data_IF_241835258768
#
_entry.id   IF_241835258768
#
_cell.length_a   1.000
_cell.length_b   1.000
_cell.length_c   1.000
_cell.angle_alpha   90.00
_cell.angle_beta   90.00
_cell.angle_gamma   90.00
#
_symmetry.space_group_name_H-M   'P 1'
#
loop_
_entity.id
_entity.type
_entity.pdbx_description
1 polymer ?
#
# COMPACT_ATOMS: atom_id res chain seq x y z
N UNK A 1 -23.47 29.34 -27.92
CA UNK A 1 -22.72 28.69 -26.84
C UNK A 1 -21.34 29.18 -26.37
N UNK A 2 -21.47 29.96 -24.89
CA UNK A 2 -20.60 30.73 -24.50
C UNK A 2 -19.25 29.99 -24.39
N UNK A 3 -17.84 30.45 -24.34
CA UNK A 3 -16.40 30.21 -24.29
C UNK A 3 -16.82 29.01 -22.65
N UNK A 4 -17.30 29.60 -21.99
CA UNK A 4 -17.30 28.88 -20.55
C UNK A 4 -18.42 27.48 -20.37
N UNK A 5 -18.81 26.98 -21.33
CA UNK A 5 -19.80 25.83 -21.56
C UNK A 5 -18.88 24.98 -22.20
N UNK A 6 -18.00 25.19 -23.41
CA UNK A 6 -16.63 24.30 -24.19
C UNK A 6 -16.00 24.11 -23.12
N UNK A 7 -15.32 24.97 -22.11
CA UNK A 7 -14.29 24.87 -21.18
C UNK A 7 -14.68 23.88 -20.46
N UNK A 8 -16.18 23.47 -19.82
CA UNK A 8 -16.75 22.36 -18.98
C UNK A 8 -16.90 21.17 -19.72
N UNK A 9 -16.72 20.98 -20.84
CA UNK A 9 -16.96 19.65 -21.16
C UNK A 9 -16.48 18.74 -20.94
N UNK A 10 -15.00 18.58 -21.32
CA UNK A 10 -13.88 17.90 -20.45
C UNK A 10 -13.89 17.63 -19.14
N UNK A 11 -14.33 17.50 -18.55
CA UNK A 11 -14.75 17.59 -16.74
C UNK A 11 -16.41 17.18 -16.60
N UNK A 12 -17.46 17.16 -18.05
CA UNK A 12 -18.72 16.34 -17.75
C UNK A 12 -18.68 14.93 -17.61
N UNK A 13 -19.38 14.28 -16.80
CA UNK A 13 -19.61 13.11 -16.31
C UNK A 13 -20.73 12.02 -17.02
N UNK A 14 -20.43 11.26 -17.35
CA UNK A 14 -21.43 9.87 -17.45
C UNK A 14 -22.32 9.38 -16.39
N UNK A 15 -23.28 8.65 -16.77
CA UNK A 15 -24.07 8.35 -15.51
C UNK A 15 -22.73 7.54 -14.57
N UNK A 16 -22.09 6.59 -15.00
CA UNK A 16 -20.88 5.82 -13.93
C UNK A 16 -19.95 6.64 -13.74
N UNK A 17 -20.26 7.99 -13.26
CA UNK A 17 -19.11 9.45 -12.95
C UNK A 17 -17.80 9.39 -13.69
N UNK A 18 -17.94 8.66 -15.07
CA UNK A 18 -16.64 8.92 -15.87
C UNK A 18 -16.76 10.14 -16.86
N UNK A 19 -15.54 10.49 -16.50
CA UNK A 19 -14.85 11.57 -17.56
C UNK A 19 -14.62 11.03 -18.71
N UNK A 20 -14.69 12.57 -20.26
CA UNK A 20 -13.91 11.40 -21.31
C UNK A 20 -12.53 11.47 -21.17
N UNK A 21 -11.76 11.55 -19.95
CA UNK A 21 -10.41 11.18 -19.95
C UNK A 21 -10.58 9.79 -19.06
N UNK A 22 -11.31 9.38 -18.58
CA UNK A 22 -11.85 7.73 -17.96
C UNK A 22 -11.90 7.02 -18.99
N UNK A 23 -12.78 7.64 -20.32
CA UNK A 23 -12.96 6.54 -21.20
C UNK A 23 -11.64 6.43 -22.06
N UNK A 24 -10.93 7.64 -22.27
CA UNK A 24 -9.76 7.31 -23.23
C UNK A 24 -8.97 6.54 -22.53
N UNK A 25 -8.52 6.29 -21.17
CA UNK A 25 -7.53 5.59 -20.52
C UNK A 25 -8.29 4.25 -20.74
N UNK A 26 -9.48 3.86 -20.73
CA UNK A 26 -10.14 2.07 -20.59
C UNK A 26 -10.12 2.19 -21.66
N UNK A 27 -10.16 3.03 -22.92
CA UNK A 27 -10.08 2.64 -24.29
C UNK A 27 -8.57 2.29 -24.75
N UNK A 28 -7.67 2.50 -23.92
CA UNK A 28 -6.35 3.12 -24.44
C UNK A 28 -5.83 3.66 -25.10
N UNK A 29 -6.72 4.80 -25.49
CA UNK A 29 -6.63 5.90 -26.54
C UNK A 29 -5.46 7.29 -25.96
N UNK A 30 -4.66 6.67 -26.30
CA UNK A 30 -3.10 7.41 -25.52
C UNK A 30 -2.86 8.77 -25.83
N UNK A 31 -3.15 8.82 -27.55
CA UNK A 31 -3.36 10.35 -27.60
C UNK A 31 -4.44 11.07 -27.49
N UNK A 32 -5.83 10.89 -27.27
CA UNK A 32 -7.14 11.58 -26.55
C UNK A 32 -6.68 11.67 -25.26
N UNK A 33 -6.25 10.56 -24.49
CA UNK A 33 -6.14 10.75 -23.13
C UNK A 33 -4.72 12.27 -22.90
N UNK A 34 -4.05 12.21 -23.62
CA UNK A 34 -2.93 13.33 -23.65
C UNK A 34 -3.55 15.04 -23.95
N UNK A 35 -4.41 14.78 -25.09
CA UNK A 35 -5.31 15.85 -25.55
C UNK A 35 -5.68 16.43 -24.21
N UNK A 36 -6.51 15.62 -23.49
CA UNK A 36 -7.57 15.49 -22.79
C UNK A 36 -6.78 16.02 -21.19
N UNK A 37 -5.54 15.69 -20.94
CA UNK A 37 -4.85 16.40 -19.56
C UNK A 37 -4.11 17.64 -20.59
N UNK A 38 -3.95 17.91 -21.18
CA UNK A 38 -3.72 19.60 -21.16
C UNK A 38 -4.61 20.29 -21.93
N UNK A 39 -6.19 19.99 -22.00
CA UNK A 39 -6.89 21.24 -22.16
C UNK A 39 -7.78 20.66 -20.79
N UNK A 40 -7.72 19.57 -20.37
CA UNK A 40 -8.47 19.49 -18.46
C UNK A 40 -7.74 18.57 -17.96
N UNK A 41 -6.46 19.42 -17.10
CA UNK A 41 -5.51 18.32 -16.23
C UNK A 41 -6.39 17.71 -15.11
N UNK A 42 -7.49 19.17 -14.28
CA UNK A 42 -8.02 18.65 -13.07
C UNK A 42 -8.79 17.46 -13.11
N UNK A 43 -9.27 17.12 -14.56
CA UNK A 43 -9.90 15.89 -14.61
C UNK A 43 -9.31 14.30 -14.30
N UNK A 44 -7.95 14.42 -14.30
CA UNK A 44 -6.84 13.09 -13.40
C UNK A 44 -7.12 12.60 -12.03
N UNK A 45 -7.63 14.01 -11.11
CA UNK A 45 -8.09 13.60 -10.15
C UNK A 45 -9.39 13.46 -9.68
N UNK A 46 -10.39 13.18 -10.79
CA UNK A 46 -11.84 13.11 -10.03
C UNK A 46 -12.34 11.50 -10.13
N UNK A 47 -13.08 11.16 -8.95
CA UNK A 47 -13.60 9.91 -8.97
C UNK A 47 -14.79 9.87 -9.77
N UNK A 48 -14.97 8.63 -10.30
CA UNK A 48 -16.00 7.76 -11.16
C UNK A 48 -16.81 7.33 -9.57
N UNK A 49 -17.96 6.97 -10.42
CA UNK A 49 -19.03 5.98 -9.19
C UNK A 49 -18.42 4.97 -8.67
N UNK A 50 -17.25 4.25 -9.02
CA UNK A 50 -16.47 2.93 -8.63
C UNK A 50 -14.89 3.49 -7.86
N UNK A 51 -15.62 4.90 -7.45
CA UNK A 51 -13.86 5.34 -6.85
C UNK A 51 -12.82 5.29 -7.79
N UNK A 52 -12.75 5.05 -8.76
CA UNK A 52 -11.34 4.99 -9.63
C UNK A 52 -11.22 6.49 -10.44
N UNK A 53 -10.06 6.92 -10.32
CA UNK A 53 -9.63 8.37 -10.87
C UNK A 53 -8.96 7.98 -12.44
N UNK A 54 -8.83 8.92 -13.50
CA UNK A 54 -7.77 8.32 -14.65
C UNK A 54 -6.66 8.76 -13.65
N UNK A 55 -5.71 9.26 -13.37
CA UNK A 55 -4.81 9.38 -12.30
C UNK A 55 -4.04 8.03 -12.26
N UNK A 56 -5.30 7.16 -11.80
CA UNK A 56 -4.73 5.73 -10.99
C UNK A 56 -4.69 4.70 -12.02
N UNK A 57 -5.63 4.92 -13.27
CA UNK A 57 -5.63 4.31 -14.36
C UNK A 57 -4.38 4.18 -14.79
N UNK A 58 -4.07 5.88 -15.36
CA UNK A 58 -2.66 5.76 -16.10
C UNK A 58 -1.51 5.07 -15.36
N UNK A 59 -1.47 4.93 -14.16
CA UNK A 59 -0.48 4.35 -12.95
C UNK A 59 -0.45 2.90 -13.53
N UNK A 60 -1.52 2.12 -13.02
CA UNK A 60 -1.89 1.00 -13.48
C UNK A 60 -1.44 0.66 -15.15
N UNK A 61 -1.99 1.63 -16.10
CA UNK A 61 -1.33 1.16 -17.22
C UNK A 61 0.04 1.10 -17.83
N UNK A 62 0.35 1.57 -16.46
CA UNK A 62 2.51 2.52 -16.94
C UNK A 62 2.12 3.20 -17.96
N UNK A 63 1.49 4.35 -18.05
CA UNK A 63 1.81 5.27 -18.80
C UNK A 63 2.39 6.28 -18.02
N UNK A 64 3.61 6.06 -17.95
CA UNK A 64 4.68 7.02 -17.13
C UNK A 64 5.20 8.72 -16.99
N UNK A 65 4.38 9.10 -18.42
CA UNK A 65 5.60 9.94 -18.76
C UNK A 65 3.83 10.81 -18.92
N UNK A 66 2.80 10.19 -18.95
CA UNK A 66 1.26 10.87 -18.83
C UNK A 66 1.16 11.28 -17.23
N UNK A 67 1.33 10.31 -16.41
CA UNK A 67 1.61 10.31 -15.08
C UNK A 67 2.28 11.60 -14.65
N UNK A 68 3.50 11.58 -14.90
CA UNK A 68 4.58 13.12 -14.80
C UNK A 68 3.83 14.23 -15.56
N UNK A 69 3.76 14.34 -16.64
CA UNK A 69 2.82 15.62 -16.83
C UNK A 69 1.63 15.69 -16.47
N UNK A 70 1.10 15.11 -16.33
CA UNK A 70 -0.37 15.15 -14.78
C UNK A 70 0.20 15.93 -13.81
N UNK A 71 1.54 15.89 -13.03
CA UNK A 71 1.49 16.37 -11.95
C UNK A 71 2.72 17.66 -12.67
N UNK A 72 3.57 17.99 -13.63
CA UNK A 72 3.89 19.08 -14.04
C UNK A 72 2.85 20.02 -14.26
N UNK A 73 1.28 19.66 -14.74
CA UNK A 73 0.30 20.65 -15.13
C UNK A 73 0.07 21.22 -13.50
N UNK A 74 -0.63 20.61 -12.76
CA UNK A 74 -1.47 20.42 -11.73
C UNK A 74 -0.97 19.28 -10.63
N UNK A 75 -0.04 19.64 -9.68
CA UNK A 75 0.86 19.46 -8.59
C UNK A 75 -0.12 18.67 -7.98
N UNK A 76 -0.43 17.69 -7.14
CA UNK A 76 -1.23 16.92 -6.38
C UNK A 76 -0.97 18.05 -5.15
N UNK A 77 0.23 18.59 -4.44
CA UNK A 77 -0.32 19.63 -3.91
C UNK A 77 -1.15 20.55 -3.91
N UNK A 78 -1.31 20.98 -4.92
CA UNK A 78 -2.41 22.29 -5.48
C UNK A 78 -3.25 21.91 -5.68
N UNK A 79 -3.77 20.88 -5.46
CA UNK A 79 -5.46 19.99 -5.88
C UNK A 79 -6.07 20.62 -4.46
N UNK A 80 -7.58 20.73 -4.69
CA UNK A 80 -8.48 20.90 -3.55
C UNK A 80 -8.67 20.22 -2.57
N UNK A 81 -8.79 20.66 -1.83
CA UNK A 81 -8.28 19.40 -0.29
C UNK A 81 -9.56 18.73 -0.33
N UNK A 82 -11.02 18.91 -0.87
CA UNK A 82 -12.14 17.92 -0.90
C UNK A 82 -11.97 16.73 -1.85
N UNK A 83 -10.81 16.63 -3.23
CA UNK A 83 -10.71 16.36 -3.75
C UNK A 83 -9.87 15.12 -3.38
N UNK A 84 -8.35 16.17 -2.64
CA UNK A 84 -7.87 15.08 -2.13
C UNK A 84 -7.84 14.57 -1.42
N UNK A 85 -9.20 14.65 -0.30
CA UNK A 85 -9.62 13.59 0.98
C UNK A 85 -10.30 12.96 -0.08
N UNK A 86 -11.12 13.31 -0.85
CA UNK A 86 -11.79 11.74 -1.74
C UNK A 86 -10.58 11.14 -2.14
N UNK A 87 -9.94 11.39 -3.20
CA UNK A 87 -8.60 10.77 -3.70
C UNK A 87 -8.06 9.52 -2.52
N UNK A 88 -7.32 10.59 -1.60
CA UNK A 88 -6.95 9.41 -0.38
C UNK A 88 -7.79 8.68 0.71
N UNK A 89 -8.88 8.55 0.22
CA UNK A 89 -10.01 7.45 0.72
C UNK A 89 -10.52 6.74 -0.20
N UNK A 90 -9.95 6.60 -1.59
CA UNK A 90 -10.39 5.57 -2.62
C UNK A 90 -9.65 4.09 -2.31
N UNK A 91 -10.25 3.35 -1.78
CA UNK A 91 -9.53 2.41 -1.23
C UNK A 91 -9.27 1.25 -2.40
N UNK A 92 -10.57 0.70 -3.20
CA UNK A 92 -10.48 0.32 -4.19
C UNK A 92 -9.20 0.52 -5.46
N UNK A 93 -9.41 2.01 -5.30
CA UNK A 93 -8.38 2.47 -6.50
C UNK A 93 -7.39 3.68 -5.82
N UNK A 94 -7.02 2.87 -4.84
CA UNK A 94 -5.56 4.08 -4.63
C UNK A 94 -4.32 3.98 -5.06
N UNK A 95 -4.37 5.70 -5.62
CA UNK A 95 -2.84 5.81 -6.28
C UNK A 95 -1.96 5.24 -6.08
N UNK A 96 -1.60 5.55 -4.82
CA UNK A 96 0.11 4.98 -3.99
C UNK A 96 0.19 3.35 -3.92
N UNK A 97 -0.73 2.71 -4.15
CA UNK A 97 -0.88 0.93 -4.31
C UNK A 97 -0.44 1.02 -5.44
N UNK A 98 -1.44 1.63 -6.18
CA UNK A 98 -0.79 1.56 -7.80
C UNK A 98 0.43 1.63 -7.97
N UNK A 99 1.10 2.50 -7.61
CA UNK A 99 2.66 2.70 -7.70
C UNK A 99 3.27 1.53 -7.39
N UNK A 100 2.65 1.47 -6.19
CA UNK A 100 3.20 0.46 -5.75
C UNK A 100 3.60 -0.96 -6.44
N UNK A 101 2.59 -0.79 -6.82
CA UNK A 101 2.30 -2.40 -8.00
C UNK A 101 2.65 -2.73 -8.85
N UNK A 102 2.91 -1.15 -9.29
CA UNK A 102 3.86 -1.02 -10.51
C UNK A 102 4.95 -1.29 -10.59
N UNK A 103 5.65 -1.40 -9.61
CA UNK A 103 7.10 -1.43 -9.43
C UNK A 103 7.97 -1.26 -9.97
N UNK A 104 7.44 0.40 -10.02
CA UNK A 104 7.93 1.70 -10.52
C UNK A 104 8.86 2.63 -9.57
N UNK A 105 9.82 2.71 -9.26
CA UNK A 105 10.09 3.41 -8.29
C UNK A 105 10.03 4.87 -8.49
N UNK A 106 10.52 4.96 -9.81
CA UNK A 106 10.16 6.59 -9.81
C UNK A 106 8.88 7.44 -10.35
N UNK A 107 7.68 6.16 -10.38
CA UNK A 107 6.35 6.68 -10.31
C UNK A 107 5.88 6.97 -8.74
N UNK A 108 6.42 5.79 -7.61
CA UNK A 108 5.88 5.90 -6.36
C UNK A 108 6.87 7.04 -5.60
N UNK A 109 7.72 7.40 -6.12
CA UNK A 109 8.58 8.98 -5.48
C UNK A 109 7.58 9.98 -5.99
N UNK A 110 7.06 10.02 -6.99
CA UNK A 110 6.60 11.02 -7.60
C UNK A 110 5.31 11.21 -6.88
N UNK A 111 4.56 10.03 -6.57
CA UNK A 111 3.17 10.23 -6.32
C UNK A 111 3.35 10.53 -5.08
N UNK A 112 4.36 9.98 -4.18
CA UNK A 112 5.15 10.42 -2.52
C UNK A 112 5.53 11.52 -2.06
N UNK A 113 5.76 12.38 -3.99
CA UNK A 113 6.28 13.97 -3.47
C UNK A 113 4.85 15.03 -3.49
N UNK A 114 4.06 14.22 -4.41
CA UNK A 114 2.77 14.69 -4.73
C UNK A 114 1.25 14.68 -3.86
N UNK A 115 1.55 13.34 -3.09
CA UNK A 115 0.57 12.95 -2.45
C UNK A 115 1.28 12.50 -1.16
N UNK A 116 2.10 13.38 -0.10
CA UNK A 116 2.46 12.59 0.62
C UNK A 116 1.51 12.34 1.68
N UNK A 117 0.54 12.45 2.37
CA UNK A 117 -0.64 11.84 2.77
C UNK A 117 -1.38 10.22 2.37
N UNK A 118 -0.74 9.97 1.40
CA UNK A 118 -1.04 8.82 0.72
C UNK A 118 -0.18 7.47 1.63
N UNK A 119 0.79 8.24 2.12
CA UNK A 119 1.29 6.72 2.93
C UNK A 119 0.82 6.34 3.88
N UNK A 120 -0.82 6.96 4.47
CA UNK A 120 -1.67 6.24 5.34
C UNK A 120 -2.81 6.17 4.48
N UNK A 121 -3.02 6.00 3.44
CA UNK A 121 -3.95 5.39 2.79
C UNK A 121 -4.43 3.50 2.76
N UNK A 122 -5.55 3.07 2.66
CA UNK A 122 -5.62 2.11 2.97
C UNK A 122 -6.01 1.34 1.42
N UNK A 123 -5.59 -0.15 0.61
CA UNK A 123 -6.25 -0.48 -0.11
C UNK A 123 -7.64 -1.29 0.63
N UNK A 124 -8.13 -2.08 -0.28
CA UNK A 124 -9.09 -3.18 -0.10
C UNK A 124 -9.16 -3.84 1.37
N UNK A 125 -7.75 -4.56 1.49
CA UNK A 125 -7.55 -5.76 2.58
C UNK A 125 -7.31 -4.78 3.99
N UNK A 126 -7.55 -3.08 3.51
CA UNK A 126 -6.97 -2.26 4.90
C UNK A 126 -5.46 -2.60 5.30
N UNK A 127 -4.88 -2.93 4.11
CA UNK A 127 -3.22 -2.09 4.36
C UNK A 127 -2.77 -1.24 3.94
N UNK A 128 -1.63 -0.37 4.31
CA UNK A 128 -1.27 0.91 3.92
C UNK A 128 -0.09 -0.06 2.90
N UNK A 129 0.67 1.51 2.33
CA UNK A 129 1.38 0.99 1.05
C UNK A 129 2.66 -0.23 1.65
N UNK A 130 3.39 0.49 2.72
CA UNK A 130 4.39 -0.30 2.98
C UNK A 130 4.25 -1.69 3.47
N UNK A 131 2.94 -1.94 4.19
CA UNK A 131 2.51 -3.23 4.62
C UNK A 131 2.02 -4.21 3.35
N UNK A 132 1.39 -3.14 2.24
CA UNK A 132 1.36 -4.27 0.90
C UNK A 132 2.60 -4.71 0.27
N UNK A 133 3.75 -3.63 0.56
CA UNK A 133 5.28 -3.87 -0.10
C UNK A 133 6.26 -4.96 0.09
N UNK A 134 5.89 -5.04 1.51
CA UNK A 134 5.99 -5.82 2.33
C UNK A 134 5.34 -7.67 2.35
N UNK A 135 4.28 -7.76 2.10
CA UNK A 135 3.36 -8.80 1.76
C UNK A 135 3.61 -9.39 0.67
N UNK A 136 4.50 -8.09 -0.50
CA UNK A 136 4.22 -8.76 -1.96
C UNK A 136 5.44 -9.03 -2.52
N UNK A 137 6.54 -8.83 -1.30
CA UNK A 137 8.09 -9.07 -1.77
C UNK A 137 8.54 -7.64 -2.58
N UNK A 138 8.18 -6.82 -2.39
CA UNK A 138 8.72 -5.65 -3.20
C UNK A 138 9.74 -5.09 -2.24
N UNK A 139 10.83 -5.44 -1.89
CA UNK A 139 11.97 -5.34 -1.46
C UNK A 139 12.84 -3.69 -1.80
N UNK A 140 11.97 -3.09 -2.73
CA UNK A 140 12.82 -1.81 -2.79
C UNK A 140 11.75 -0.51 -2.82
N UNK A 141 10.35 -1.16 -2.96
CA UNK A 141 10.08 0.09 -2.38
C UNK A 141 9.14 -0.08 -0.85
N UNK A 142 9.84 -1.14 -0.32
CA UNK A 142 9.94 -1.04 1.08
C UNK A 142 11.29 -0.71 1.61
N UNK A 143 12.46 -0.66 1.01
CA UNK A 143 13.82 0.26 1.41
C UNK A 143 13.31 1.83 1.12
N UNK A 144 12.80 1.78 -0.05
CA UNK A 144 12.16 3.63 -0.08
C UNK A 144 11.57 3.99 0.62
N UNK A 145 10.49 2.98 0.96
CA UNK A 145 9.45 3.84 2.51
C UNK A 145 10.08 3.49 4.09
N UNK A 146 11.64 2.88 3.88
CA UNK A 146 11.86 2.75 5.61
C UNK A 146 12.73 3.85 5.56
N UNK A 147 13.50 4.43 4.19
CA UNK A 147 14.68 5.28 4.31
C UNK A 147 13.78 7.18 4.30
N UNK A 148 12.47 6.46 3.53
CA UNK A 148 11.90 8.40 3.04
C UNK A 148 10.64 8.76 4.26
N UNK A 149 10.42 7.44 4.54
CA UNK A 149 8.97 7.16 5.76
C UNK A 149 9.46 6.52 6.76
N UNK A 150 9.91 6.66 7.13
CA UNK A 150 10.85 5.39 8.97
C UNK A 150 9.38 5.31 9.47
N UNK A 151 8.84 6.35 10.03
CA UNK A 151 7.31 6.43 11.29
C UNK A 151 6.16 5.23 10.15
N UNK A 152 6.18 4.93 9.06
CA UNK A 152 5.33 4.21 8.39
C UNK A 152 5.35 2.65 8.85
N UNK A 153 6.90 2.43 9.43
CA UNK A 153 7.02 1.35 9.93
C UNK A 153 6.37 0.68 11.34
N UNK A 154 5.65 1.44 11.63
CA UNK A 154 5.21 1.26 12.79
C UNK A 154 3.69 1.69 13.07
N UNK A 155 3.18 2.20 11.74
CA UNK A 155 2.11 2.40 11.68
C UNK A 155 1.13 1.30 11.17
N UNK A 156 0.09 1.12 12.08
CA UNK A 156 -0.62 -0.60 12.04
C UNK A 156 -1.66 -0.20 10.91
N UNK A 157 -2.23 -1.55 10.35
CA UNK A 157 -3.04 -1.53 9.11
C UNK A 157 -4.49 -1.67 10.52
N UNK A 158 -5.57 -1.96 9.30
CA UNK A 158 -7.13 -2.15 9.52
C UNK A 158 -7.15 -2.60 10.73
N UNK A 159 -6.58 -4.34 10.20
CA UNK A 159 -6.60 -5.53 11.10
C UNK A 159 -5.37 -4.89 12.69
N UNK A 160 -4.60 -4.02 12.43
CA UNK A 160 -3.97 -3.80 13.33
C UNK A 160 -2.55 -4.62 13.53
N UNK A 161 -1.92 -5.25 12.45
CA UNK A 161 -0.81 -5.82 12.08
C UNK A 161 -0.08 -4.73 11.65
N UNK A 162 1.32 -4.82 11.69
CA UNK A 162 2.19 -3.92 11.68
C UNK A 162 2.99 -4.56 10.13
N UNK A 163 3.78 -3.52 9.02
CA UNK A 163 4.34 -3.93 8.02
C UNK A 163 5.39 -5.54 8.33
N UNK A 164 5.94 -5.18 9.02
CA UNK A 164 6.79 -6.19 9.52
C UNK A 164 6.06 -7.98 10.28
N UNK A 165 4.61 -7.75 10.27
CA UNK A 165 4.37 -8.50 10.64
C UNK A 165 3.15 -9.44 9.26
N UNK A 166 3.46 -8.23 8.21
CA UNK A 166 3.16 -8.99 6.62
C UNK A 166 4.01 -9.38 6.33
N UNK A 167 5.48 -8.90 6.43
CA UNK A 167 7.10 -9.45 5.75
C UNK A 167 6.90 -11.02 6.40
N UNK A 168 6.70 -11.26 7.90
CA UNK A 168 6.85 -12.43 8.63
C UNK A 168 5.92 -13.10 8.02
N UNK A 169 4.23 -12.98 8.34
CA UNK A 169 3.59 -13.60 7.25
C UNK A 169 3.66 -14.47 6.13
N UNK A 170 3.99 -13.56 5.41
CA UNK A 170 4.63 -13.81 4.01
C UNK A 170 5.34 -14.69 3.73
N UNK A 171 6.32 -14.88 4.34
CA UNK A 171 7.48 -15.62 4.66
C UNK A 171 8.93 -14.66 3.89
N UNK A 172 9.12 -13.69 3.56
CA UNK A 172 9.81 -12.99 3.29
C UNK A 172 11.19 -12.53 3.90
N UNK A 173 12.05 -13.14 4.59
CA UNK A 173 13.37 -12.84 5.45
C UNK A 173 13.85 -11.96 4.78
N UNK A 174 14.33 -11.61 3.56
CA UNK A 174 15.28 -10.79 3.55
C UNK A 174 14.55 -9.45 3.33
N UNK A 175 13.50 -9.37 3.29
CA UNK A 175 12.25 -7.65 4.00
C UNK A 175 12.38 -7.92 5.56
N UNK A 176 12.41 -9.05 6.06
CA UNK A 176 12.49 -9.20 7.90
C UNK A 176 13.54 -8.91 7.90
N UNK A 177 15.05 -8.36 7.58
CA UNK A 177 15.83 -8.70 7.94
C UNK A 177 16.14 -6.95 7.53
N UNK A 178 15.61 -6.30 6.05
CA UNK A 178 15.63 -5.02 5.69
C UNK A 178 14.92 -3.97 7.16
N UNK A 179 13.63 -4.66 7.71
CA UNK A 179 12.90 -3.95 8.45
C UNK A 179 13.80 -3.85 9.81
N UNK A 180 14.48 -5.13 10.54
CA UNK A 180 15.23 -5.05 11.65
C UNK A 180 16.48 -3.90 11.64
N UNK A 181 17.13 -4.31 10.00
CA UNK A 181 18.31 -3.46 10.24
C UNK A 181 18.29 -1.57 9.98
N UNK A 182 16.66 -1.49 9.49
CA UNK A 182 16.65 -0.10 9.33
C UNK A 182 15.55 0.57 10.64
N UNK A 183 14.77 -0.38 10.88
CA UNK A 183 13.23 -0.19 11.99
C UNK A 183 13.85 -0.72 13.38
N UNK A 184 14.78 -1.11 14.43
CA UNK A 184 15.19 -2.04 14.96
C UNK A 184 14.30 -2.56 15.92
N UNK A 185 13.25 -1.71 16.36
CA UNK A 185 12.47 -1.49 17.36
C UNK A 185 10.57 -2.09 16.91
N UNK A 186 10.87 -2.20 16.00
CA UNK A 186 9.94 -3.17 15.36
C UNK A 186 9.47 -4.60 15.91
N UNK A 187 10.78 -4.98 16.18
CA UNK A 187 10.84 -6.16 17.07
C UNK A 187 9.86 -6.66 18.54
N UNK A 188 9.65 -5.40 18.91
CA UNK A 188 9.01 -4.99 20.17
C UNK A 188 7.38 -5.13 20.30
N UNK A 189 7.23 -4.72 18.92
CA UNK A 189 5.42 -4.42 18.37
C UNK A 189 4.80 -5.36 18.49
N UNK A 190 3.74 -5.46 18.84
CA UNK A 190 2.88 -6.36 18.51
C UNK A 190 1.43 -6.21 17.96
N UNK A 191 0.67 -6.73 17.27
CA UNK A 191 -0.36 -6.51 16.50
C UNK A 191 -2.02 -6.26 17.49
N UNK A 192 -2.58 -5.72 17.34
CA UNK A 192 -3.71 -6.24 18.11
C UNK A 192 -4.47 -6.91 18.40
N UNK A 193 -3.91 -8.02 17.80
CA UNK A 193 -4.26 -9.25 19.22
C UNK A 193 -3.34 -9.89 20.23
N UNK A 194 -2.37 -8.64 20.29
CA UNK A 194 -0.76 -9.00 21.05
C UNK A 194 -0.07 -10.00 20.75
N UNK A 195 -0.13 -10.18 19.28
CA UNK A 195 0.43 -11.40 18.37
C UNK A 195 2.33 -10.22 18.29
N UNK A 196 3.20 -11.17 18.75
CA UNK A 196 4.55 -10.27 18.12
C UNK A 196 5.09 -11.22 16.94
N UNK A 197 6.14 -10.71 16.15
CA UNK A 197 6.93 -10.93 14.44
C UNK A 197 6.92 -12.95 15.24
N UNK A 198 7.13 -13.42 16.25
CA UNK A 198 6.97 -15.05 16.90
C UNK A 198 5.81 -15.43 16.65
N UNK A 199 4.93 -15.34 17.32
CA UNK A 199 3.73 -15.12 17.31
C UNK A 199 2.91 -15.50 15.47
N UNK A 200 3.16 -14.67 14.58
CA UNK A 200 2.99 -14.67 13.04
C UNK A 200 4.02 -15.80 12.31
N UNK A 201 4.94 -15.72 13.12
CA UNK A 201 6.35 -16.61 12.10
C UNK A 201 5.55 -17.93 12.82
N UNK A 202 5.16 -18.80 13.56
CA UNK A 202 4.84 -20.09 14.13
C UNK A 202 3.05 -19.89 13.36
N UNK A 203 2.16 -18.71 13.53
CA UNK A 203 0.74 -19.24 12.95
C UNK A 203 0.71 -19.51 11.51
N UNK A 204 1.78 -18.97 10.87
CA UNK A 204 1.46 -19.05 9.18
C UNK A 204 2.97 -19.95 8.95
N UNK A 205 3.57 -21.10 9.44
CA UNK A 205 4.53 -21.97 9.34
C UNK A 205 5.73 -21.10 8.73
N UNK A 206 6.01 -20.37 8.93
CA UNK A 206 7.12 -19.51 8.33
C UNK A 206 8.58 -20.08 9.09
N UNK A 207 8.83 -21.19 9.01
CA UNK A 207 10.40 -21.83 9.20
C UNK A 207 11.50 -21.24 9.41
N UNK A 208 11.85 -20.52 7.75
CA UNK A 208 12.81 -20.30 7.47
C UNK A 208 12.90 -18.53 8.23
N UNK A 209 12.08 -18.08 8.04
CA UNK A 209 11.89 -16.17 8.65
C UNK A 209 11.86 -16.96 10.40
N UNK A 210 11.03 -17.82 11.02
CA UNK A 210 11.46 -18.23 12.62
C UNK A 210 13.07 -18.30 12.79
N UNK A 211 13.61 -19.38 12.01
CA UNK A 211 15.19 -19.83 12.19
C UNK A 211 15.68 -18.42 12.21
N UNK A 212 15.69 -17.84 10.65
CA UNK A 212 16.89 -16.41 10.79
C UNK A 212 16.27 -15.39 12.08
N UNK A 213 15.21 -15.00 12.65
CA UNK A 213 14.47 -14.59 13.92
C UNK A 213 15.26 -15.09 15.21
N UNK A 214 15.41 -16.10 15.39
CA UNK A 214 15.75 -16.99 17.00
C UNK A 214 17.07 -16.56 17.01
N UNK A 215 17.97 -16.16 15.77
CA UNK A 215 19.43 -16.12 15.63
C UNK A 215 19.70 -14.27 16.25
N UNK A 216 18.66 -13.97 15.85
CA UNK A 216 18.68 -12.43 16.65
C UNK A 216 19.05 -12.56 18.07
N UNK A 217 19.94 -11.85 18.66
CA UNK A 217 19.89 -11.72 20.28
C UNK A 217 18.72 -10.69 20.98
N UNK A 218 18.08 -9.83 20.17
CA UNK A 218 17.67 -8.43 19.84
C UNK A 218 15.80 -9.52 20.27
N UNK A 219 15.89 -10.82 19.38
CA UNK A 219 14.62 -11.22 19.26
C UNK A 219 14.02 -12.38 20.59
N UNK A 220 15.50 -12.76 20.83
CA UNK A 220 15.18 -13.77 21.90
C UNK A 220 14.58 -13.15 23.37
N UNK A 221 14.68 -11.83 23.43
CA UNK A 221 14.37 -10.83 24.61
C UNK A 221 12.49 -11.05 24.59
N UNK A 222 11.98 -11.29 23.37
CA UNK A 222 10.82 -11.20 23.23
C UNK A 222 10.01 -12.78 23.46
N UNK A 223 10.44 -13.49 23.56
CA UNK A 223 9.91 -15.38 23.73
C UNK A 223 8.99 -15.20 24.82
N UNK A 224 9.01 -14.31 25.88
CA UNK A 224 8.34 -14.51 26.87
C UNK A 224 6.73 -13.68 26.45
N UNK A 225 6.96 -13.09 25.47
CA UNK A 225 5.59 -11.95 25.25
C UNK A 225 4.39 -13.31 24.65
N UNK A 226 3.23 -12.67 25.35
CA UNK A 226 1.71 -13.63 25.18
C UNK A 226 0.86 -12.71 24.30
N UNK A 227 0.02 -13.42 23.48
CA UNK A 227 -0.87 -12.49 22.89
C UNK A 227 -1.91 -12.63 23.63
N UNK A 228 -3.11 -12.04 23.44
CA UNK A 228 -4.27 -11.61 23.98
C UNK A 228 -5.05 -12.70 24.66
N UNK A 229 -4.63 -14.30 24.58
CA UNK A 229 -5.23 -15.27 24.53
C UNK A 229 -4.35 -16.18 26.08
N UNK A 230 -3.13 -15.13 26.02
CA UNK A 230 -2.18 -15.22 27.21
C UNK A 230 -0.79 -16.65 27.16
N UNK A 231 -1.15 -16.72 25.59
CA UNK A 231 -0.15 -17.83 24.98
C UNK A 231 1.19 -17.33 24.52
N UNK A 232 2.46 -17.47 24.91
CA UNK A 232 3.47 -17.54 24.14
C UNK A 232 3.45 -18.19 22.34
N UNK A 233 4.34 -18.07 21.79
CA UNK A 233 4.57 -18.18 20.54
C UNK A 233 5.20 -19.86 20.68
N UNK A 234 5.52 -20.51 21.65
CA UNK A 234 5.88 -22.06 21.83
C UNK A 234 4.67 -22.63 22.20
N UNK A 235 3.55 -22.14 23.29
CA UNK A 235 2.16 -22.67 23.29
C UNK A 235 1.29 -23.14 22.35
N UNK A 236 1.47 -21.41 21.04
CA UNK A 236 0.96 -21.82 19.95
C UNK A 236 1.54 -22.50 19.22
N UNK A 237 2.63 -23.09 19.17
CA UNK A 237 3.45 -23.84 18.11
C UNK A 237 2.50 -25.39 18.89
N UNK A 238 2.99 -26.05 20.22
CA UNK A 238 2.45 -26.82 20.70
C UNK A 238 0.60 -27.30 20.30
N UNK A 239 -0.11 -26.43 20.01
CA UNK A 239 -1.11 -26.40 19.75
C UNK A 239 -1.45 -27.16 18.64
N UNK A 240 -0.63 -26.23 17.36
CA UNK A 240 -0.88 -26.46 16.32
C UNK A 240 0.03 -27.89 16.14
N UNK A 241 0.82 -28.29 16.69
CA UNK A 241 1.68 -29.87 16.50
C UNK A 241 0.24 -31.20 16.87
N UNK A 242 -0.13 -30.25 18.16
CA UNK A 242 -1.27 -31.44 18.54
C UNK A 242 -2.76 -31.22 17.66
N UNK A 243 -3.01 -30.23 16.79
CA UNK A 243 -3.99 -29.96 15.44
C UNK A 243 -3.65 -31.00 14.58
N UNK A 244 -2.29 -31.09 14.09
CA UNK A 244 -2.40 -31.98 12.92
C UNK A 244 -2.06 -33.37 13.43
N UNK A 245 -1.88 -33.89 14.60
CA UNK A 245 -1.17 -34.92 15.45
C UNK A 245 -3.18 -35.79 15.06
N UNK A 246 -4.23 -34.88 15.89
CA UNK A 246 -5.12 -35.48 15.98
C UNK A 246 -6.30 -35.56 14.64
N UNK A 247 -6.11 -34.70 13.61
CA UNK A 247 -6.33 -35.02 12.43
C UNK A 247 -6.10 -36.45 11.42
N UNK A 248 -5.07 -36.54 11.56
CA UNK A 248 -3.95 -37.93 10.99
C UNK A 248 -4.63 -39.45 11.63
N UNK A 249 -5.12 -39.23 12.73
CA UNK A 249 -5.38 -40.46 14.10
C UNK A 249 -6.72 -40.73 13.74
#
# INVERSE_FOLDING_TARGET
>A
MNNSELDSFPLERNLAGDTALHLALKGRHEASAGYLIEVAPKAAYFLNQQGVSPLYQAIELQYNNMVRHIFQLIPGTAIDSSIRKSLLRAKKASVVHAAVRARNLGILERVMEELPDSIDSLNEEGWKPLSYAAYKGYLEEVRYFLNNFPDSARKCDRDGSLPIHKAVGAGFVHIVEEFISSCPLTINDVDKRGQSILHIAVKYKRADVFSYLTKKKEVQKIFHLKDQEGKTFMDLARQLENRFKAIIT
#
